data_IF_735249329193
#
_entry.id   IF_735249329193
#
_cell.length_a   1.000
_cell.length_b   1.000
_cell.length_c   1.000
_cell.angle_alpha   90.00
_cell.angle_beta   90.00
_cell.angle_gamma   90.00
#
_symmetry.space_group_name_H-M   'P 1'
#
loop_
_entity.id
_entity.type
_entity.pdbx_description
1 polymer ?
#
# COMPACT_ATOMS: atom_id res chain seq x y z
N UNK A 1 -7.56 12.73 -9.25
CA UNK A 1 -7.28 11.86 -8.28
C UNK A 1 -5.91 12.86 -7.50
N UNK A 2 -6.12 12.70 -6.51
CA UNK A 2 -4.97 13.60 -5.68
C UNK A 2 -3.45 12.85 -5.34
N UNK A 3 -3.63 11.70 -5.81
CA UNK A 3 -2.36 10.68 -5.72
C UNK A 3 -2.67 10.24 -7.30
N UNK A 4 -1.27 10.26 -8.01
CA UNK A 4 -0.20 9.93 -8.97
C UNK A 4 0.28 8.27 -8.61
N UNK A 5 -0.87 7.21 -9.32
CA UNK A 5 0.01 5.71 -9.01
C UNK A 5 0.98 5.38 -9.99
N UNK A 6 1.82 5.07 -9.58
CA UNK A 6 2.86 4.25 -10.34
C UNK A 6 2.91 2.74 -10.41
N UNK A 7 2.34 1.80 -11.04
CA UNK A 7 2.47 0.61 -10.91
C UNK A 7 3.87 0.11 -11.51
N UNK A 8 4.69 -0.97 -10.74
CA UNK A 8 5.85 -1.36 -10.90
C UNK A 8 5.35 -2.90 -11.10
N UNK A 9 5.10 -4.00 -9.84
CA UNK A 9 4.83 -5.13 -9.83
C UNK A 9 3.16 -5.94 -9.11
N UNK A 10 2.72 -6.48 -9.76
CA UNK A 10 1.57 -6.86 -8.75
C UNK A 10 1.41 -8.19 -9.43
N UNK A 11 1.14 -9.20 -8.91
CA UNK A 11 0.81 -10.71 -8.85
C UNK A 11 -0.58 -10.60 -9.30
N UNK A 12 -1.53 -11.90 -9.90
CA UNK A 12 -2.57 -11.80 -10.04
C UNK A 12 -3.40 -12.70 -8.81
N UNK A 13 -2.31 -12.61 -7.73
CA UNK A 13 -2.55 -13.40 -6.30
C UNK A 13 -4.29 -12.71 -6.00
N UNK A 14 -4.79 -13.49 -5.32
CA UNK A 14 -6.40 -12.65 -4.85
C UNK A 14 -6.15 -11.60 -4.10
N UNK A 15 -5.00 -11.86 -3.17
CA UNK A 15 -4.92 -10.78 -2.36
C UNK A 15 -3.96 -9.50 -3.11
N UNK A 16 -3.32 -9.77 -3.45
CA UNK A 16 -2.84 -8.62 -4.13
C UNK A 16 -3.38 -7.81 -5.43
N UNK A 17 -4.71 -8.45 -5.52
CA UNK A 17 -5.52 -7.28 -6.47
C UNK A 17 -6.55 -6.81 -5.08
N UNK A 18 -6.52 -7.24 -4.24
CA UNK A 18 -7.47 -6.51 -3.00
C UNK A 18 -6.40 -5.17 -2.44
N UNK A 19 -4.93 -5.64 -2.16
CA UNK A 19 -4.55 -4.36 -2.33
C UNK A 19 -4.08 -3.56 -3.24
N UNK A 20 -3.79 -3.56 -4.59
CA UNK A 20 -4.22 -3.06 -5.78
C UNK A 20 -5.39 -2.13 -6.02
N UNK A 21 -6.59 -2.61 -5.19
CA UNK A 21 -7.91 -1.98 -6.02
C UNK A 21 -8.25 -1.18 -4.21
N UNK A 22 -7.74 -1.49 -3.20
CA UNK A 22 -7.48 -0.40 -1.61
C UNK A 22 -6.40 0.78 -2.26
N UNK A 23 -5.34 0.23 -2.63
CA UNK A 23 -4.65 1.42 -2.73
C UNK A 23 -5.28 2.56 -3.73
N UNK A 24 -5.64 2.07 -4.87
CA UNK A 24 -6.60 3.23 -6.31
C UNK A 24 -7.47 3.38 -5.71
N UNK A 25 -8.12 3.03 -4.68
CA UNK A 25 -9.53 3.56 -3.39
C UNK A 25 -9.16 4.58 -2.93
N UNK A 26 -7.82 4.50 -2.31
CA UNK A 26 -6.77 5.68 -1.14
C UNK A 26 -6.69 6.61 -1.95
N UNK A 27 -6.16 5.99 -3.31
CA UNK A 27 -5.50 7.44 -3.41
C UNK A 27 -6.52 8.35 -4.29
N UNK A 28 -7.75 7.91 -5.01
CA UNK A 28 -8.72 8.68 -5.01
C UNK A 28 -9.51 9.48 -3.80
N UNK A 29 -9.68 8.54 -2.73
CA UNK A 29 -10.66 9.10 -1.56
C UNK A 29 -9.99 9.41 -0.29
N UNK A 30 -8.85 9.13 -0.33
CA UNK A 30 -8.05 9.30 1.18
C UNK A 30 -8.16 10.43 2.17
N UNK A 31 -8.55 11.74 1.51
CA UNK A 31 -8.00 13.02 1.55
C UNK A 31 -6.96 13.32 1.97
N UNK A 32 -5.75 12.21 1.99
CA UNK A 32 -4.50 13.11 2.74
C UNK A 32 -3.70 13.40 1.81
N UNK A 33 -3.35 14.20 2.36
CA UNK A 33 -2.44 15.26 1.69
C UNK A 33 -0.80 15.17 1.94
N UNK A 34 -0.66 14.65 3.26
CA UNK A 34 0.98 14.15 3.64
C UNK A 34 0.67 12.55 3.70
N UNK A 35 2.14 12.33 3.61
CA UNK A 35 2.28 10.58 3.34
C UNK A 35 2.54 10.22 4.25
N UNK A 36 2.37 10.67 5.46
CA UNK A 36 1.74 10.02 6.96
C UNK A 36 0.69 9.58 7.24
N UNK A 37 -0.39 10.58 6.85
CA UNK A 37 -2.22 10.68 7.17
C UNK A 37 -2.20 9.08 5.86
N UNK A 38 -1.30 9.40 4.57
CA UNK A 38 -1.83 7.93 3.88
C UNK A 38 -1.04 6.64 4.79
N UNK A 39 -0.65 6.72 4.79
CA UNK A 39 0.51 5.73 5.65
C UNK A 39 -0.13 5.14 6.94
N UNK A 40 -0.88 5.99 7.70
CA UNK A 40 -2.19 6.01 9.05
C UNK A 40 -2.51 5.08 8.35
N UNK A 41 -3.63 5.63 7.09
CA UNK A 41 -4.94 5.16 6.38
C UNK A 41 -4.77 3.78 6.11
N UNK A 42 -3.44 3.70 5.36
CA UNK A 42 -3.19 2.69 4.82
C UNK A 42 -2.90 1.66 6.13
N UNK A 43 -2.14 1.39 7.12
CA UNK A 43 -2.03 0.61 8.38
C UNK A 43 -3.42 0.00 8.91
N UNK A 44 -4.41 1.14 8.46
CA UNK A 44 -5.14 0.80 9.69
C UNK A 44 -6.53 -0.08 8.43
N UNK A 45 -6.83 0.45 6.91
CA UNK A 45 -7.14 -0.51 6.11
C UNK A 45 -6.59 -1.86 5.60
N UNK A 46 -5.47 -1.75 5.74
CA UNK A 46 -4.86 -3.19 5.11
C UNK A 46 -5.26 -4.54 5.98
N UNK A 47 -5.35 -4.03 7.33
CA UNK A 47 -6.29 -5.31 8.44
C UNK A 47 -7.30 -5.99 7.80
N UNK A 48 -8.33 -4.89 6.56
CA UNK A 48 -9.49 -6.06 6.52
C UNK A 48 -9.18 -6.51 4.96
N UNK A 49 -8.55 -6.73 4.49
CA UNK A 49 -7.62 -7.24 3.22
C UNK A 49 -7.73 -8.64 3.85
N UNK A 50 -8.30 -9.84 3.43
CA UNK A 50 -8.14 -11.08 4.11
C UNK A 50 -7.13 -11.86 3.83
N UNK A 51 -6.57 -12.42 5.03
CA UNK A 51 -5.20 -12.95 4.78
C UNK A 51 -5.47 -14.71 4.37
N UNK A 52 -4.62 -14.79 3.28
CA UNK A 52 -4.85 -16.13 2.27
C UNK A 52 -3.98 -17.32 3.67
N UNK A 53 -2.90 -16.60 4.54
CA UNK A 53 -2.74 -17.47 5.80
C UNK A 53 -3.00 -16.73 7.08
N UNK A 54 -3.46 -17.82 8.05
CA UNK A 54 -4.02 -16.87 9.66
C UNK A 54 -2.43 -17.51 10.58
N UNK A 55 -2.03 -17.87 10.07
CA UNK A 55 -0.63 -18.55 10.78
C UNK A 55 0.70 -17.16 10.89
N UNK A 56 0.99 -16.55 9.54
CA UNK A 56 2.15 -15.60 9.38
C UNK A 56 1.75 -14.56 9.94
N UNK A 57 2.77 -13.95 10.32
CA UNK A 57 3.04 -12.49 11.04
C UNK A 57 2.55 -11.40 10.10
N UNK A 58 2.52 -10.24 10.79
CA UNK A 58 1.95 -8.92 10.82
C UNK A 58 2.09 -9.08 8.68
N UNK A 59 0.91 -7.93 8.76
CA UNK A 59 0.81 -7.67 7.09
C UNK A 59 1.75 -7.65 6.14
N UNK A 60 1.90 -8.39 5.47
CA UNK A 60 2.62 -8.64 4.06
C UNK A 60 2.74 -7.56 3.39
N UNK A 61 2.47 -6.37 3.50
CA UNK A 61 2.10 -5.11 3.02
C UNK A 61 2.73 -4.00 4.19
N UNK A 62 4.09 -3.30 3.21
CA UNK A 62 4.53 -2.22 4.17
C UNK A 62 4.33 -0.76 3.15
N UNK A 63 4.19 0.32 3.70
CA UNK A 63 4.06 1.58 3.26
C UNK A 63 5.54 2.45 3.59
N UNK A 64 6.25 2.74 2.98
CA UNK A 64 7.27 3.57 3.19
C UNK A 64 7.56 4.93 2.40
N UNK A 65 7.76 6.52 3.32
CA UNK A 65 7.69 7.66 3.12
C UNK A 65 9.12 7.89 2.16
N UNK A 66 8.90 8.33 1.33
CA UNK A 66 10.21 8.87 0.02
C UNK A 66 9.99 10.59 0.92
N UNK A 67 9.35 10.81 0.67
CA UNK A 67 9.21 12.57 1.52
C UNK A 67 7.79 12.59 1.90
N UNK A 68 7.60 14.19 1.97
CA UNK A 68 6.15 14.33 2.53
C UNK A 68 4.99 14.25 1.51
N UNK A 69 5.11 13.90 0.45
CA UNK A 69 3.80 13.74 -0.69
C UNK A 69 4.41 12.72 -1.58
N UNK A 70 4.98 11.79 -1.08
CA UNK A 70 5.12 10.30 -1.75
C UNK A 70 5.54 9.27 -0.86
N UNK A 71 4.68 8.37 -1.33
CA UNK A 71 4.82 6.90 -0.86
C UNK A 71 5.41 5.65 -1.47
N UNK A 72 5.86 4.83 -1.42
CA UNK A 72 5.74 3.37 -1.71
C UNK A 72 5.05 2.22 -1.10
N UNK A 73 4.90 1.61 -1.95
CA UNK A 73 3.86 0.55 -1.32
C UNK A 73 4.71 -0.66 -1.79
N UNK A 74 5.51 -1.76 -0.56
CA UNK A 74 6.06 -2.44 -0.50
C UNK A 74 4.88 -4.27 -0.43
N UNK A 75 6.28 -5.53 -1.12
CA UNK A 75 5.20 -6.37 -1.05
C UNK A 75 6.50 -6.88 0.42
N UNK A 76 6.44 -7.47 1.52
CA UNK A 76 6.82 -8.06 2.31
C UNK A 76 6.61 -9.53 2.54
N UNK A 77 8.08 -9.82 3.08
CA UNK A 77 7.85 -11.27 3.50
C UNK A 77 7.74 -11.98 4.91
N UNK A 78 7.67 -13.10 5.54
CA UNK A 78 7.27 -13.79 6.27
C UNK A 78 8.31 -12.87 7.80
N UNK A 79 9.72 -12.29 6.96
CA UNK A 79 10.71 -12.37 8.20
C UNK A 79 10.57 -10.63 8.09
N UNK A 80 9.63 -9.59 7.41
CA UNK A 80 9.04 -8.43 7.42
C UNK A 80 10.35 -7.46 6.47
N UNK A 81 10.91 -8.44 5.97
CA UNK A 81 11.64 -7.69 4.71
C UNK A 81 11.22 -7.62 3.14
N UNK A 82 11.64 -6.58 2.61
CA UNK A 82 11.28 -6.43 1.18
C UNK A 82 11.61 -7.04 0.11
N UNK A 83 10.15 -7.41 -0.55
CA UNK A 83 10.26 -8.47 -0.99
C UNK A 83 10.32 -7.47 -2.98
N UNK A 84 8.86 -7.18 -2.87
CA UNK A 84 9.07 -5.97 -4.49
C UNK A 84 8.37 -5.09 -3.80
N UNK A 85 8.80 -3.48 -4.68
CA UNK A 85 8.19 -2.63 -4.73
C UNK A 85 6.47 -2.51 -5.85
N UNK A 86 5.56 -2.64 -4.73
CA UNK A 86 3.98 -2.69 -5.92
C UNK A 86 3.96 -1.35 -6.68
N UNK A 87 3.73 -0.47 -5.83
CA UNK A 87 3.22 0.62 -6.70
C UNK A 87 4.21 2.08 -5.90
N UNK A 88 4.00 3.38 -6.42
CA UNK A 88 4.58 4.62 -5.97
C UNK A 88 3.66 5.17 -6.28
N UNK A 89 3.14 6.51 -4.85
CA UNK A 89 2.02 7.46 -5.01
C UNK A 89 2.68 8.47 -4.91
N UNK A 90 2.47 9.38 -5.62
CA UNK A 90 2.94 10.65 -5.70
C UNK A 90 1.80 12.03 -5.67
N UNK A 91 1.83 12.06 -4.63
CA UNK A 91 0.63 13.57 -4.55
C UNK A 91 0.90 14.73 -5.54
N UNK A 92 -0.04 15.14 -6.77
CA UNK A 92 -0.11 16.20 -7.10
C UNK A 92 -1.46 16.89 -6.80
N UNK A 93 -0.63 18.24 -6.74
CA UNK A 93 -2.17 19.14 -6.31
C UNK A 93 -2.56 19.73 -8.02
#
# INVERSE_FOLDING_TARGET
MPWKITEHKCLQQNQELKVKALVKEMAEYSYATYAESFENHFKSLIKEVPKTNTFSADHFYRVTQRNLKSVEIWKVDIEGEFKYKMFTLDYYE
#
